data_IF_228153121482
#
_entry.id   IF_228153121482
#
_cell.length_a   1.000
_cell.length_b   1.000
_cell.length_c   1.000
_cell.angle_alpha   90.00
_cell.angle_beta   90.00
_cell.angle_gamma   90.00
#
_symmetry.space_group_name_H-M   'P 1'
#
loop_
_entity.id
_entity.type
_entity.pdbx_description
1 polymer ?
#
# COMPACT_ATOMS: atom_id res chain seq x y z
N UNK A 1 -16.63 -14.41 22.62
CA UNK A 1 -16.41 -12.61 22.53
C UNK A 1 -15.06 -12.68 21.07
N UNK A 2 -16.17 -11.77 20.40
CA UNK A 2 -15.13 -11.32 18.75
C UNK A 2 -14.91 -9.76 18.81
N UNK A 3 -13.54 -9.81 18.19
CA UNK A 3 -13.07 -7.86 18.79
C UNK A 3 -14.11 -7.66 17.12
N UNK A 4 -14.59 -6.26 17.56
CA UNK A 4 -14.91 -5.71 16.32
C UNK A 4 -14.63 -4.48 15.52
N UNK A 5 -14.05 -3.82 14.71
CA UNK A 5 -13.81 -2.65 14.41
C UNK A 5 -14.52 -1.85 13.27
N UNK A 6 -15.06 -0.43 14.03
CA UNK A 6 -15.85 0.54 12.97
C UNK A 6 -14.98 0.76 11.89
N UNK A 7 -15.73 1.00 10.66
CA UNK A 7 -14.91 1.25 9.66
C UNK A 7 -14.78 2.95 9.62
N UNK A 8 -16.20 3.70 10.44
CA UNK A 8 -16.33 5.18 10.47
C UNK A 8 -15.14 6.06 11.56
N UNK A 9 -15.06 4.98 12.77
CA UNK A 9 -14.20 5.53 13.96
C UNK A 9 -12.97 5.10 13.99
N UNK A 10 -12.82 3.74 13.45
CA UNK A 10 -11.71 2.70 14.26
C UNK A 10 -11.28 2.43 14.96
N UNK A 11 -12.44 3.07 15.94
CA UNK A 11 -12.36 2.25 17.39
C UNK A 11 -12.85 0.76 17.63
N UNK A 12 -12.05 -0.03 18.12
CA UNK A 12 -12.19 -1.46 18.46
C UNK A 12 -12.99 -1.81 19.60
N UNK A 13 -13.60 -2.65 19.84
CA UNK A 13 -14.09 -3.26 21.01
C UNK A 13 -14.53 -4.30 21.19
N UNK A 14 -14.75 -5.39 22.09
CA UNK A 14 -14.93 -6.77 22.47
C UNK A 14 -16.54 -6.71 22.56
N UNK A 15 -17.18 -8.16 21.61
CA UNK A 15 -18.63 -8.21 22.03
C UNK A 15 -18.80 -9.48 21.70
N UNK A 16 -20.22 -10.03 21.72
CA UNK A 16 -20.86 -11.20 21.76
C UNK A 16 -21.63 -11.17 20.24
N UNK A 17 -22.32 -9.72 20.25
CA UNK A 17 -23.12 -9.79 19.17
C UNK A 17 -23.13 -8.20 19.10
N UNK A 18 -22.31 -7.43 17.75
CA UNK A 18 -22.48 -5.77 17.67
C UNK A 18 -23.39 -5.58 16.86
N UNK A 19 -24.46 -4.63 16.64
CA UNK A 19 -24.81 -3.92 15.61
C UNK A 19 -24.50 -2.61 15.65
N UNK A 20 -24.14 -1.95 15.82
CA UNK A 20 -23.43 -0.69 16.05
C UNK A 20 -22.13 -0.14 16.62
N UNK A 21 -21.04 0.76 16.91
CA UNK A 21 -20.23 1.37 16.95
C UNK A 21 -20.76 1.81 18.17
N UNK A 22 -20.31 1.40 20.01
CA UNK A 22 -20.62 2.15 20.84
C UNK A 22 -19.68 3.81 20.83
N UNK A 23 -18.84 3.92 19.82
CA UNK A 23 -18.37 5.14 20.30
C UNK A 23 -19.12 6.47 19.27
N UNK A 24 -19.52 6.55 18.45
CA UNK A 24 -19.74 6.60 17.46
C UNK A 24 -21.45 6.32 16.72
N UNK A 25 -21.99 5.30 17.49
CA UNK A 25 -23.42 4.92 16.60
C UNK A 25 -23.36 4.46 14.97
N UNK A 26 -22.26 3.74 14.30
CA UNK A 26 -22.08 3.80 12.82
C UNK A 26 -22.27 2.40 13.00
N UNK A 27 -22.72 1.78 12.27
CA UNK A 27 -23.40 0.19 12.18
C UNK A 27 -22.71 -0.36 11.10
N UNK A 28 -21.81 0.96 10.45
CA UNK A 28 -20.59 -0.04 9.79
C UNK A 28 -19.27 -0.93 10.25
N UNK A 29 -19.45 -2.08 11.25
CA UNK A 29 -18.68 -2.82 11.96
C UNK A 29 -18.25 -3.97 11.50
N UNK A 30 -17.28 -4.18 11.48
CA UNK A 30 -16.62 -5.48 10.74
C UNK A 30 -15.58 -6.00 11.51
N UNK A 31 -16.19 -7.46 11.65
CA UNK A 31 -14.90 -8.78 12.74
C UNK A 31 -13.81 -8.36 12.38
N UNK A 32 -12.97 -8.13 13.66
CA UNK A 32 -11.61 -7.95 13.46
C UNK A 32 -10.77 -9.84 13.56
N UNK A 33 -10.90 -10.66 12.48
CA UNK A 33 -10.10 -12.12 12.54
C UNK A 33 -8.47 -11.63 12.08
N UNK A 34 -7.84 -11.88 13.64
CA UNK A 34 -6.73 -12.08 13.58
C UNK A 34 -6.51 -13.19 12.62
N UNK A 35 -5.86 -13.05 11.31
CA UNK A 35 -5.27 -14.44 10.65
C UNK A 35 -4.32 -14.28 11.31
N UNK A 36 -3.75 -15.62 11.58
CA UNK A 36 -2.88 -16.59 11.32
C UNK A 36 -1.80 -16.14 11.62
N UNK A 37 -1.07 -16.35 12.58
CA UNK A 37 0.62 -16.31 12.76
C UNK A 37 1.24 -16.39 11.17
N UNK A 38 1.64 -16.08 10.35
CA UNK A 38 3.13 -16.25 9.76
C UNK A 38 4.57 -15.73 10.67
N UNK A 39 5.57 -17.02 10.81
CA UNK A 39 6.55 -16.42 12.15
C UNK A 39 7.22 -15.80 12.00
N UNK A 40 7.67 -14.93 12.34
CA UNK A 40 8.86 -13.93 12.10
C UNK A 40 10.12 -14.53 11.98
N UNK A 41 10.67 -14.40 10.61
CA UNK A 41 11.87 -14.40 10.38
C UNK A 41 12.79 -13.35 10.89
N UNK A 42 13.67 -13.83 12.31
CA UNK A 42 14.91 -12.54 12.63
C UNK A 42 15.85 -12.51 11.94
N UNK A 43 15.51 -11.77 11.60
CA UNK A 43 16.72 -10.66 10.84
C UNK A 43 16.99 -9.43 9.76
N UNK A 44 15.71 -8.57 9.77
CA UNK A 44 15.57 -7.19 9.22
C UNK A 44 15.32 -6.27 10.53
N UNK A 45 15.90 -4.97 10.85
CA UNK A 45 15.80 -3.91 11.93
C UNK A 45 14.51 -2.98 11.15
N UNK A 46 13.54 -3.60 12.23
CA UNK A 46 12.31 -2.75 11.78
C UNK A 46 12.46 -1.21 11.80
N UNK A 47 12.65 -0.68 10.89
CA UNK A 47 12.60 0.94 10.54
C UNK A 47 11.30 1.24 10.43
N UNK A 48 10.79 1.70 11.37
CA UNK A 48 8.96 2.59 11.38
C UNK A 48 8.89 3.53 9.86
N UNK A 49 8.27 3.00 9.11
CA UNK A 49 8.06 3.70 7.76
C UNK A 49 6.70 3.82 8.18
N UNK A 50 5.82 4.81 8.77
CA UNK A 50 4.79 5.19 8.45
C UNK A 50 4.05 5.60 6.94
N UNK A 51 2.48 4.80 6.85
CA UNK A 51 1.98 5.46 5.15
C UNK A 51 2.78 6.48 5.26
N UNK A 52 3.76 6.56 4.32
CA UNK A 52 3.68 7.91 3.26
C UNK A 52 2.36 7.56 2.68
N UNK A 53 1.88 8.72 2.32
CA UNK A 53 1.14 8.97 1.53
C UNK A 53 0.95 8.53 0.16
N UNK A 54 -0.19 7.83 -1.13
CA UNK A 54 -0.02 7.30 -1.62
C UNK A 54 1.10 8.30 -3.07
N UNK A 55 1.84 7.98 -3.16
CA UNK A 55 2.35 9.04 -4.16
C UNK A 55 1.69 8.80 -5.46
N UNK A 56 0.41 10.03 -6.18
CA UNK A 56 -0.40 9.72 -6.95
C UNK A 56 0.55 8.72 -8.26
N UNK A 57 0.27 7.58 -8.21
CA UNK A 57 0.29 6.78 -9.44
C UNK A 57 -0.29 6.97 -10.49
N UNK A 58 0.56 7.51 -11.38
CA UNK A 58 -0.45 8.13 -12.80
C UNK A 58 -0.24 6.82 -13.64
N UNK A 59 -1.86 6.75 -13.53
CA UNK A 59 -2.65 5.87 -14.72
C UNK A 59 -2.48 5.74 -16.35
N UNK A 60 -2.20 5.24 -16.60
CA UNK A 60 -2.65 5.71 -18.18
C UNK A 60 -1.85 4.66 -19.09
N UNK A 61 -1.80 4.68 -20.22
CA UNK A 61 -1.55 3.51 -21.55
C UNK A 61 -1.00 4.21 -22.55
N UNK A 62 -0.81 5.68 -22.61
CA UNK A 62 0.02 6.52 -23.96
C UNK A 62 1.70 7.24 -22.78
N UNK A 63 2.06 7.99 -24.30
CA UNK A 63 3.42 8.46 -24.18
C UNK A 63 3.39 9.34 -23.01
N UNK A 64 1.98 10.30 -22.63
CA UNK A 64 2.15 10.90 -21.88
C UNK A 64 2.30 10.43 -20.50
N UNK A 65 1.49 9.48 -20.15
CA UNK A 65 1.17 8.19 -18.91
C UNK A 65 2.30 7.94 -18.72
N UNK A 66 3.03 7.72 -19.90
CA UNK A 66 4.91 7.05 -19.44
C UNK A 66 6.00 8.42 -19.10
N UNK A 67 5.67 9.35 -20.04
CA UNK A 67 6.77 10.84 -19.31
C UNK A 67 6.24 11.65 -18.17
N UNK A 68 5.11 11.08 -17.39
CA UNK A 68 4.57 11.51 -16.16
C UNK A 68 5.45 10.30 -15.18
N UNK A 69 4.73 9.37 -15.66
CA UNK A 69 5.79 8.03 -14.52
C UNK A 69 6.76 8.26 -14.38
N UNK A 70 8.20 8.62 -15.59
CA UNK A 70 9.07 9.22 -15.15
C UNK A 70 9.51 10.23 -14.79
N UNK A 71 8.75 11.26 -14.79
CA UNK A 71 8.65 13.14 -14.11
C UNK A 71 8.05 13.01 -12.83
N UNK A 72 7.47 11.92 -12.13
CA UNK A 72 7.03 11.89 -10.88
C UNK A 72 7.65 12.08 -10.07
N UNK A 73 8.06 12.46 -8.99
CA UNK A 73 8.48 12.96 -7.46
C UNK A 73 8.98 11.99 -6.93
N UNK A 74 8.09 10.89 -7.15
CA UNK A 74 8.63 9.48 -6.89
C UNK A 74 9.91 8.95 -7.29
N UNK A 75 10.60 9.49 -7.16
CA UNK A 75 11.98 8.96 -7.71
C UNK A 75 12.85 7.79 -6.02
N UNK A 76 12.00 7.25 -6.21
CA UNK A 76 12.09 6.55 -4.36
C UNK A 76 11.46 5.10 -5.06
N UNK A 77 12.39 4.46 -4.85
CA UNK A 77 11.73 2.62 -4.62
C UNK A 77 11.10 2.40 -3.41
N UNK A 78 9.84 1.66 -3.70
CA UNK A 78 9.07 1.39 -2.71
C UNK A 78 9.67 0.22 -1.96
N UNK A 79 10.21 -0.86 -2.57
CA UNK A 79 11.39 -1.64 -2.09
C UNK A 79 12.20 -1.23 -1.10
N UNK A 80 13.27 -0.49 -1.71
CA UNK A 80 15.03 -0.56 -0.84
C UNK A 80 15.01 1.16 -0.98
N UNK A 81 13.80 2.51 -0.79
CA UNK A 81 14.48 3.75 -1.47
C UNK A 81 15.39 4.07 -2.21
N UNK A 82 15.49 3.30 -2.87
CA UNK A 82 16.59 3.57 -3.81
C UNK A 82 16.91 4.97 -4.83
N UNK A 83 17.36 5.46 -4.98
CA UNK A 83 16.97 7.08 -5.93
C UNK A 83 16.99 6.57 -7.81
N UNK A 84 17.96 5.47 -8.01
CA UNK A 84 18.73 5.36 -9.30
C UNK A 84 17.93 4.21 -9.77
N UNK A 85 17.23 4.29 -10.96
CA UNK A 85 16.17 3.25 -11.53
C UNK A 85 16.80 3.26 -13.68
N UNK A 86 16.82 2.65 -14.03
CA UNK A 86 17.41 1.98 -15.23
C UNK A 86 15.79 2.12 -15.69
N UNK A 87 16.25 2.71 -17.21
CA UNK A 87 14.42 3.03 -18.14
C UNK A 87 14.24 1.92 -19.06
N UNK A 88 13.70 0.87 -19.26
CA UNK A 88 12.84 0.38 -19.87
C UNK A 88 11.90 1.01 -21.13
N UNK A 89 12.32 1.44 -21.89
CA UNK A 89 11.33 2.01 -23.03
C UNK A 89 10.48 1.24 -23.95
N UNK A 90 11.47 -0.23 -24.57
CA UNK A 90 9.96 -1.51 -25.13
C UNK A 90 9.38 -1.85 -24.22
N UNK A 91 9.17 -1.77 -22.70
CA UNK A 91 8.30 -2.47 -21.93
C UNK A 91 7.48 -1.77 -21.12
N UNK A 92 8.26 -0.36 -21.02
CA UNK A 92 7.63 0.64 -20.46
C UNK A 92 7.65 -0.08 -19.18
N UNK A 93 8.75 -0.14 -18.36
CA UNK A 93 9.05 0.07 -17.37
C UNK A 93 10.16 0.63 -16.37
N UNK A 94 9.98 0.54 -15.11
CA UNK A 94 11.83 1.04 -14.32
C UNK A 94 12.00 0.11 -13.85
N UNK A 95 13.55 -0.54 -13.85
CA UNK A 95 14.32 -0.92 -12.80
C UNK A 95 14.92 -0.38 -11.71
N UNK A 96 15.39 -0.58 -10.32
CA UNK A 96 15.64 -0.03 -9.35
C UNK A 96 17.06 -0.84 -9.77
N UNK A 97 17.78 0.31 -9.95
CA UNK A 97 19.59 -0.44 -9.83
C UNK A 97 20.13 -0.79 -8.12
N UNK A 98 19.55 -0.79 -7.24
CA UNK A 98 19.89 -0.62 -6.15
C UNK A 98 19.32 -1.93 -5.04
N UNK A 99 18.23 -2.36 -5.96
CA UNK A 99 17.61 -3.79 -5.13
C UNK A 99 17.34 -5.01 -6.70
N UNK A 100 17.42 -4.54 -8.26
CA UNK A 100 16.55 -5.21 -9.12
C UNK A 100 15.36 -4.73 -9.32
N UNK A 101 14.52 -3.85 -8.41
CA UNK A 101 12.80 -4.04 -8.77
C UNK A 101 12.27 -3.73 -9.91
N UNK A 102 11.42 -3.99 -10.15
CA UNK A 102 11.09 -3.57 -11.86
C UNK A 102 9.36 -3.17 -11.55
N UNK A 103 9.24 -2.06 -11.56
CA UNK A 103 8.25 -0.74 -11.36
C UNK A 103 7.80 -0.99 -12.44
N UNK A 104 6.33 -1.51 -13.71
CA UNK A 104 5.89 -1.45 -14.40
C UNK A 104 4.96 -0.02 -14.79
N UNK A 105 4.66 0.56 -15.58
CA UNK A 105 3.65 1.75 -16.04
C UNK A 105 2.53 1.75 -15.14
N UNK A 106 1.98 1.91 -14.54
CA UNK A 106 0.47 1.48 -13.52
C UNK A 106 -0.61 1.35 -15.42
N UNK A 107 -1.60 0.51 -15.42
CA UNK A 107 -2.59 0.53 -16.21
C UNK A 107 -3.81 0.69 -15.71
N UNK A 108 -4.92 1.20 -16.03
CA UNK A 108 -5.66 1.29 -15.66
C UNK A 108 -6.53 0.37 -16.02
N UNK A 109 -6.79 -0.78 -14.92
CA UNK A 109 -7.69 -2.13 -14.97
C UNK A 109 -8.95 -1.72 -15.61
N UNK A 110 -9.34 -2.53 -16.96
CA UNK A 110 -10.45 -2.68 -17.41
C UNK A 110 -11.66 -3.21 -17.04
#
# INVERSE_FOLDING_TARGET
MAVYSCSNCNFRFAANEAKKCPRCDSADIREFQQRGKEEPQPGAPAGHHAPRPPSRLVYGDGKGAWRSFHSQQASVCPNCGGKEFELNYKRKEKTCRKCGDILPLPRRFA
#
